data_IF_888829265921
#
_entry.id   IF_888829265921
#
_cell.length_a   1.000
_cell.length_b   1.000
_cell.length_c   1.000
_cell.angle_alpha   90.00
_cell.angle_beta   90.00
_cell.angle_gamma   90.00
#
_symmetry.space_group_name_H-M   'P 1'
#
loop_
_entity.id
_entity.type
_entity.pdbx_description
1 polymer ?
#
# COMPACT_ATOMS: atom_id res chain seq x y z
N UNK A 1 23.93 -12.75 -17.41
CA UNK A 1 24.51 -11.05 -17.48
C UNK A 1 23.04 -10.71 -18.65
N UNK A 2 22.44 -9.80 -17.49
CA UNK A 2 21.53 -9.17 -18.10
C UNK A 2 22.46 -7.58 -18.22
N UNK A 3 21.73 -6.82 -19.09
CA UNK A 3 22.67 -5.35 -19.42
C UNK A 3 22.01 -4.66 -18.31
N UNK A 4 22.82 -4.46 -17.36
CA UNK A 4 22.52 -3.11 -16.35
C UNK A 4 22.93 -2.11 -17.02
N UNK A 5 22.55 -1.62 -17.82
CA UNK A 5 22.10 -0.60 -18.41
C UNK A 5 22.82 0.67 -17.68
N UNK A 6 23.63 1.32 -17.31
CA UNK A 6 23.56 2.33 -16.15
C UNK A 6 22.85 3.38 -16.60
N UNK A 7 22.20 4.26 -15.56
CA UNK A 7 21.63 5.13 -15.69
C UNK A 7 22.07 6.42 -15.81
N UNK A 8 22.97 6.22 -16.46
CA UNK A 8 23.61 7.42 -16.95
C UNK A 8 23.33 8.11 -18.45
N UNK A 9 23.50 9.57 -18.58
CA UNK A 9 22.55 9.92 -19.59
C UNK A 9 21.36 10.39 -19.47
N UNK A 10 20.44 9.52 -18.76
CA UNK A 10 18.80 9.50 -17.91
C UNK A 10 18.75 11.00 -17.63
N UNK A 11 17.54 11.56 -18.32
CA UNK A 11 16.62 12.42 -17.74
C UNK A 11 16.26 11.95 -16.19
N UNK A 12 16.30 13.32 -15.74
CA UNK A 12 15.51 13.07 -13.97
C UNK A 12 14.53 12.20 -13.50
N UNK A 13 13.93 12.45 -14.92
CA UNK A 13 12.47 11.80 -14.94
C UNK A 13 12.45 10.09 -15.24
N UNK A 14 13.18 10.07 -16.10
CA UNK A 14 13.54 8.36 -16.66
C UNK A 14 13.70 7.87 -15.11
N UNK A 15 15.30 8.56 -14.59
CA UNK A 15 16.39 7.95 -13.17
C UNK A 15 14.84 7.53 -12.73
N UNK A 16 13.93 8.58 -11.82
CA UNK A 16 12.61 8.49 -11.06
C UNK A 16 11.81 7.48 -11.71
N UNK A 17 11.18 7.26 -12.56
CA UNK A 17 10.52 6.28 -12.74
C UNK A 17 11.26 4.67 -13.17
N UNK A 18 12.06 4.85 -13.32
CA UNK A 18 12.80 3.43 -13.26
C UNK A 18 13.35 3.09 -11.71
N UNK A 19 13.80 3.95 -10.89
CA UNK A 19 14.04 3.85 -9.72
C UNK A 19 12.48 3.13 -8.95
N UNK A 20 11.82 3.97 -8.93
CA UNK A 20 10.35 3.66 -8.55
C UNK A 20 9.92 2.19 -8.96
N UNK A 21 9.92 1.62 -10.32
CA UNK A 21 10.07 0.27 -10.26
C UNK A 21 10.49 -0.68 -10.32
N UNK A 22 11.60 -0.27 -9.33
CA UNK A 22 12.15 -1.39 -8.70
C UNK A 22 11.29 -1.67 -7.22
N UNK A 23 11.28 -3.16 -7.19
CA UNK A 23 10.21 -3.70 -6.34
C UNK A 23 11.73 -4.64 -5.58
N UNK A 24 11.00 -4.44 -4.11
CA UNK A 24 12.02 -5.40 -3.30
C UNK A 24 11.04 -6.48 -2.35
N UNK A 25 11.18 -7.36 -3.10
CA UNK A 25 10.01 -8.37 -1.96
C UNK A 25 10.70 -8.62 -0.51
N UNK A 26 9.96 -8.16 0.39
CA UNK A 26 10.43 -8.18 1.57
C UNK A 26 9.19 -9.26 2.66
N UNK A 27 9.69 -8.68 4.05
CA UNK A 27 8.54 -9.98 4.40
C UNK A 27 7.62 -9.84 4.70
N UNK A 28 6.72 -8.68 4.26
CA UNK A 28 5.54 -7.61 4.94
C UNK A 28 4.91 -8.09 3.38
N UNK A 29 5.43 -8.64 2.60
CA UNK A 29 5.03 -9.21 1.51
C UNK A 29 4.36 -10.67 1.12
N UNK A 30 5.32 -11.13 1.86
CA UNK A 30 5.28 -12.74 1.97
C UNK A 30 3.83 -12.80 3.01
N UNK A 31 3.78 -12.21 4.59
CA UNK A 31 2.98 -12.24 4.85
C UNK A 31 1.49 -11.70 4.56
N UNK A 32 1.66 -10.82 3.48
CA UNK A 32 -0.13 -10.44 2.43
C UNK A 32 0.15 -11.38 1.53
N UNK A 33 1.27 -12.22 1.15
CA UNK A 33 0.65 -13.20 -0.07
C UNK A 33 -0.08 -14.53 0.62
N UNK A 34 0.66 -14.50 1.98
CA UNK A 34 -0.15 -15.55 2.85
C UNK A 34 -1.54 -15.80 3.32
N UNK A 35 -1.92 -14.26 3.24
CA UNK A 35 -3.52 -14.15 3.47
C UNK A 35 -4.69 -14.11 2.15
N UNK A 36 -3.68 -13.10 1.23
CA UNK A 36 -4.12 -13.34 -0.04
C UNK A 36 -4.58 -14.97 -0.42
N UNK A 37 -3.63 -15.41 -0.14
CA UNK A 37 -3.78 -17.02 -1.10
C UNK A 37 -4.57 -18.24 -0.06
N UNK A 38 -4.89 -17.62 1.68
CA UNK A 38 -5.71 -18.27 2.32
C UNK A 38 -7.08 -17.52 2.05
N UNK A 39 -7.40 -16.37 0.96
CA UNK A 39 -8.70 -15.97 1.16
C UNK A 39 -8.91 -16.83 -0.51
N UNK A 40 -8.22 -17.02 -1.18
CA UNK A 40 -8.17 -17.31 -2.32
C UNK A 40 -8.95 -18.90 -1.81
N UNK A 41 -7.97 -19.67 -1.36
CA UNK A 41 -8.51 -21.01 -1.15
C UNK A 41 -10.10 -21.35 -0.75
N UNK A 42 -10.10 -20.37 0.44
CA UNK A 42 -11.52 -20.48 1.27
C UNK A 42 -12.39 -20.05 0.53
N UNK A 43 -12.29 -19.29 -0.52
CA UNK A 43 -13.09 -18.71 -1.89
C UNK A 43 -13.82 -20.22 -2.59
N UNK A 44 -12.35 -20.45 -3.36
CA UNK A 44 -12.19 -22.23 -4.33
C UNK A 44 -12.75 -22.93 -3.79
N UNK A 45 -12.80 -23.14 -2.71
CA UNK A 45 -13.33 -24.50 -1.76
C UNK A 45 -14.79 -24.08 -1.51
N UNK A 46 -14.93 -23.12 -1.30
CA UNK A 46 -16.59 -22.60 -1.32
C UNK A 46 -17.28 -22.89 -2.33
N UNK A 47 -16.28 -21.76 -3.68
CA UNK A 47 -17.41 -22.63 -5.06
C UNK A 47 -17.75 -24.02 -5.13
N UNK A 48 -16.61 -24.90 -4.98
CA UNK A 48 -16.41 -26.53 -4.96
C UNK A 48 -17.38 -27.02 -4.80
N UNK A 49 -18.11 -26.19 -3.18
CA UNK A 49 -18.66 -27.41 -2.23
C UNK A 49 -20.07 -27.24 -3.27
N UNK A 50 -20.41 -26.29 -4.15
CA UNK A 50 -21.57 -26.02 -4.17
C UNK A 50 -22.98 -25.88 -3.81
N UNK A 51 -22.38 -25.44 -2.39
CA UNK A 51 -23.39 -25.11 -1.64
C UNK A 51 -23.51 -23.55 -1.37
N UNK A 52 -24.62 -22.45 -0.78
CA UNK A 52 -24.34 -21.50 -0.02
C UNK A 52 -23.14 -21.03 0.66
N UNK A 53 -22.26 -20.28 0.61
CA UNK A 53 -21.03 -19.92 1.50
C UNK A 53 -20.91 -18.40 1.45
N UNK A 54 -19.93 -18.10 2.71
CA UNK A 54 -19.57 -16.49 2.73
C UNK A 54 -18.01 -16.18 2.41
N UNK A 55 -18.14 -15.10 1.53
CA UNK A 55 -16.39 -15.23 1.55
C UNK A 55 -15.93 -14.46 2.58
N UNK A 56 -14.47 -14.59 2.31
CA UNK A 56 -13.74 -13.58 3.65
C UNK A 56 -13.79 -12.16 3.57
N UNK A 57 -13.47 -11.73 4.38
CA UNK A 57 -12.67 -10.05 4.13
C UNK A 57 -11.39 -10.01 4.88
N UNK A 58 -10.63 -9.21 4.08
CA UNK A 58 -9.24 -8.94 4.36
C UNK A 58 -9.72 -7.22 5.19
N UNK A 59 -8.85 -7.22 6.83
CA UNK A 59 -8.81 -5.42 6.40
C UNK A 59 -7.50 -5.66 6.81
N UNK A 60 -6.69 -4.67 5.72
CA UNK A 60 -5.51 -4.29 6.02
C UNK A 60 -5.26 -2.58 6.34
N UNK A 61 -4.65 -2.64 7.76
CA UNK A 61 -4.40 -1.25 8.50
C UNK A 61 -2.69 -1.37 8.05
N UNK A 62 -2.59 0.28 8.11
CA UNK A 62 -1.55 0.82 8.48
C UNK A 62 -0.97 2.66 8.35
N UNK A 63 -0.36 2.98 8.84
CA UNK A 63 -0.27 4.33 8.56
C UNK A 63 0.19 5.35 7.14
N UNK A 64 -0.13 6.15 7.23
CA UNK A 64 0.00 6.96 5.76
C UNK A 64 1.23 6.79 5.66
N UNK A 65 1.86 6.90 4.19
CA UNK A 65 2.52 6.22 3.37
C UNK A 65 3.59 5.16 3.86
N UNK A 66 2.83 4.30 4.75
CA UNK A 66 3.42 2.61 4.49
C UNK A 66 3.82 2.02 3.66
N UNK A 67 3.31 2.64 2.76
CA UNK A 67 3.72 1.70 1.41
C UNK A 67 2.43 0.56 1.22
N UNK A 68 1.47 0.31 2.03
CA UNK A 68 0.27 -0.82 1.92
C UNK A 68 -0.31 -0.51 0.05
N UNK A 69 -0.89 0.28 -0.28
CA UNK A 69 -1.41 0.47 -1.45
C UNK A 69 -0.68 -0.50 -2.53
N UNK A 70 1.02 -0.12 -2.41
CA UNK A 70 1.72 -0.93 -3.68
C UNK A 70 1.62 -2.30 -2.94
N UNK A 71 1.79 -2.68 -2.02
CA UNK A 71 2.07 -4.04 -1.54
C UNK A 71 1.17 -4.86 -1.76
N UNK A 72 -0.06 -4.37 -1.74
CA UNK A 72 -1.63 -4.78 -1.80
C UNK A 72 -1.37 -5.44 -3.14
N UNK A 73 -1.50 -4.07 -4.36
CA UNK A 73 -1.24 -4.73 -5.37
C UNK A 73 -0.47 -5.53 -6.25
N UNK A 74 0.69 -5.68 -5.49
CA UNK A 74 1.95 -6.67 -5.96
C UNK A 74 1.19 -7.89 -5.06
N UNK A 75 1.01 -7.63 -4.27
CA UNK A 75 0.18 -9.22 -3.58
C UNK A 75 -1.23 -9.89 -4.31
N UNK A 76 -2.03 -8.84 -4.87
CA UNK A 76 -2.71 -9.67 -6.06
C UNK A 76 -2.08 -10.03 -7.23
N UNK A 77 -1.35 -9.10 -7.76
CA UNK A 77 -0.36 -9.54 -9.06
C UNK A 77 0.28 -10.79 -9.09
N UNK A 78 0.83 -11.21 -7.47
CA UNK A 78 1.45 -12.11 -7.43
C UNK A 78 0.43 -13.64 -7.50
N UNK A 79 -0.77 -13.37 -6.84
CA UNK A 79 -2.10 -14.14 -6.00
C UNK A 79 -2.13 -14.42 -8.06
N UNK A 80 -2.42 -13.25 -8.94
CA UNK A 80 -3.04 -14.00 -10.08
C UNK A 80 -2.00 -14.86 -11.15
N UNK A 81 -0.41 -14.46 -11.31
CA UNK A 81 0.68 -15.25 -11.54
C UNK A 81 0.75 -16.37 -11.18
N UNK A 82 0.91 -16.97 -10.01
CA UNK A 82 1.39 -17.75 -9.27
C UNK A 82 0.18 -18.73 -9.45
N UNK A 83 -1.16 -18.77 -9.47
CA UNK A 83 -2.43 -19.02 -9.96
C UNK A 83 -3.41 -18.17 -10.64
N UNK A 84 -3.26 -18.28 -11.74
CA UNK A 84 -3.98 -17.96 -13.13
C UNK A 84 -5.05 -18.19 -13.35
N UNK A 85 -5.23 -20.03 -12.73
CA UNK A 85 -7.15 -20.14 -12.50
C UNK A 85 -6.61 -21.12 -11.22
N UNK A 86 -7.97 -20.64 -10.78
CA UNK A 86 -8.45 -21.29 -9.37
C UNK A 86 -8.88 -22.53 -9.32
N UNK A 87 -9.22 -24.10 -8.94
CA UNK A 87 -9.71 -25.63 -9.14
C UNK A 87 -10.93 -24.80 -9.55
N UNK A 88 -11.68 -24.20 -9.35
CA UNK A 88 -13.08 -24.12 -9.44
C UNK A 88 -13.39 -23.59 -11.05
N UNK A 89 -12.21 -23.33 -11.24
CA UNK A 89 -12.38 -22.96 -13.33
C UNK A 89 -12.19 -21.22 -13.04
N UNK A 90 -12.45 -20.52 -12.40
CA UNK A 90 -12.16 -19.05 -12.34
C UNK A 90 -11.24 -18.54 -12.27
N UNK A 91 -10.53 -17.42 -13.14
CA UNK A 91 -9.36 -17.00 -12.92
C UNK A 91 -9.66 -15.68 -11.85
N UNK A 92 -8.20 -15.49 -11.68
CA UNK A 92 -7.99 -14.80 -10.13
C UNK A 92 -8.76 -13.10 -11.20
N UNK A 93 -9.73 -12.64 -10.74
CA UNK A 93 -10.47 -11.48 -11.17
C UNK A 93 -10.24 -10.07 -9.78
N UNK A 94 -9.39 -9.20 -9.48
CA UNK A 94 -9.97 -8.28 -8.52
C UNK A 94 -9.95 -6.64 -9.14
N UNK A 95 -10.81 -6.42 -8.75
CA UNK A 95 -11.17 -4.69 -9.41
C UNK A 95 -10.54 -3.80 -7.60
N UNK A 96 -9.66 -2.85 -8.00
CA UNK A 96 -9.42 -2.03 -6.57
C UNK A 96 -9.84 -0.43 -7.21
N UNK A 97 -10.24 -0.07 -5.61
CA UNK A 97 -10.95 1.14 -5.88
C UNK A 97 -10.05 2.30 -4.99
N UNK A 98 -9.41 3.31 -5.33
CA UNK A 98 -8.90 4.41 -4.52
C UNK A 98 -10.13 5.34 -4.07
N UNK A 99 -10.49 5.61 -2.71
CA UNK A 99 -11.15 6.44 -2.39
C UNK A 99 -9.84 7.73 -1.78
N UNK A 100 -10.57 8.65 -2.28
CA UNK A 100 -10.29 10.68 -1.75
C UNK A 100 -11.77 11.12 -1.86
N UNK A 101 -11.28 11.51 -0.45
CA UNK A 101 -11.78 11.98 0.22
C UNK A 101 -13.37 11.39 0.98
N UNK A 102 -14.26 12.03 1.03
CA UNK A 102 -15.64 11.69 1.84
C UNK A 102 -16.16 11.34 0.75
N UNK A 103 -16.57 9.87 0.76
CA UNK A 103 -17.19 8.68 -0.44
C UNK A 103 -18.55 8.06 0.25
N UNK A 104 -19.43 8.25 -0.34
CA UNK A 104 -21.02 7.71 0.05
C UNK A 104 -21.10 6.38 -0.38
N UNK A 105 -21.84 5.21 -0.05
CA UNK A 105 -22.10 4.02 -0.38
C UNK A 105 -22.69 4.23 -1.72
N UNK A 106 -23.22 4.61 -2.14
CA UNK A 106 -23.84 4.78 -3.31
C UNK A 106 -22.73 5.42 -4.15
N UNK A 107 -21.82 6.34 -4.50
CA UNK A 107 -20.72 6.88 -4.93
C UNK A 107 -19.49 5.50 -5.26
N UNK A 108 -19.52 4.76 -4.48
CA UNK A 108 -18.72 3.33 -4.19
C UNK A 108 -19.12 2.50 -5.33
N UNK A 109 -20.19 2.18 -5.27
CA UNK A 109 -20.80 1.88 -6.16
C UNK A 109 -20.37 2.26 -7.76
N UNK A 110 -20.62 3.50 -7.88
CA UNK A 110 -20.69 4.25 -9.27
C UNK A 110 -19.07 3.86 -9.41
N UNK A 111 -18.00 4.33 -8.55
CA UNK A 111 -16.87 4.05 -9.15
C UNK A 111 -16.13 2.83 -9.11
N UNK A 112 -16.77 1.62 -8.64
CA UNK A 112 -16.86 0.11 -9.12
C UNK A 112 -17.36 0.02 -10.41
N UNK A 113 -18.39 0.59 -10.87
CA UNK A 113 -19.05 0.33 -12.56
C UNK A 113 -17.62 1.07 -12.92
N UNK A 114 -17.59 2.05 -13.27
CA UNK A 114 -16.11 2.76 -14.36
C UNK A 114 -15.21 1.82 -13.92
N UNK A 115 -14.78 1.26 -12.90
CA UNK A 115 -13.49 0.80 -13.16
C UNK A 115 -13.81 -0.73 -13.80
N UNK A 116 -14.48 -1.24 -13.78
CA UNK A 116 -14.89 -2.43 -14.54
C UNK A 116 -15.51 -2.01 -15.78
N UNK A 117 -15.51 -0.57 -16.33
CA UNK A 117 -15.69 -0.17 -17.54
C UNK A 117 -17.23 -0.17 -17.92
N UNK A 118 -18.14 0.04 -17.07
CA UNK A 118 -19.67 0.26 -17.27
C UNK A 118 -19.95 1.51 -16.49
N UNK A 119 -20.48 2.51 -17.75
CA UNK A 119 -20.70 3.99 -17.26
C UNK A 119 -22.05 4.06 -16.92
N UNK A 120 -22.38 4.38 -15.54
CA UNK A 120 -23.46 4.06 -15.35
C UNK A 120 -24.21 5.97 -14.54
N UNK A 121 -25.28 6.50 -15.03
CA UNK A 121 -25.77 8.32 -14.50
C UNK A 121 -26.29 7.77 -12.89
N UNK A 122 -25.40 9.10 -12.04
CA UNK A 122 -25.69 8.84 -11.00
C UNK A 122 -26.58 9.37 -10.35
N UNK A 123 -27.69 9.80 -11.29
CA UNK A 123 -29.54 9.89 -11.14
C UNK A 123 -29.66 8.70 -10.80
N UNK A 124 -29.31 7.41 -11.10
CA UNK A 124 -29.75 5.96 -10.56
C UNK A 124 -30.06 6.08 -8.95
N UNK A 125 -30.73 4.97 -8.73
CA UNK A 125 -30.91 4.97 -7.36
C UNK A 125 -29.66 4.48 -6.86
N UNK A 126 -29.45 4.23 -5.23
CA UNK A 126 -28.70 3.54 -5.11
C UNK A 126 -28.86 1.63 -5.50
N UNK A 127 -29.93 1.17 -5.09
CA UNK A 127 -30.60 -0.38 -5.75
C UNK A 127 -30.08 -0.68 -7.19
N UNK A 128 -30.73 0.42 -7.71
CA UNK A 128 -30.20 0.48 -9.15
C UNK A 128 -29.09 0.27 -9.46
N UNK A 129 -27.90 1.17 -8.39
CA UNK A 129 -26.59 0.75 -8.66
C UNK A 129 -26.01 -0.54 -8.27
N UNK A 130 -26.21 -0.68 -7.43
CA UNK A 130 -25.75 -1.98 -6.55
C UNK A 130 -25.85 -3.05 -6.98
N UNK A 131 -27.25 -3.24 -8.13
CA UNK A 131 -27.79 -4.39 -8.55
C UNK A 131 -27.23 -4.31 -10.16
N UNK A 132 -26.76 -3.31 -10.56
CA UNK A 132 -25.79 -3.05 -12.10
C UNK A 132 -23.92 -3.87 -11.29
N UNK A 133 -23.33 -3.23 -9.99
CA UNK A 133 -22.48 -3.81 -9.64
C UNK A 133 -22.54 -5.40 -9.16
N UNK A 134 -23.17 -5.81 -9.18
CA UNK A 134 -22.98 -7.57 -8.45
C UNK A 134 -23.35 -8.05 -10.50
N UNK A 135 -24.08 -7.38 -11.29
CA UNK A 135 -24.61 -7.86 -12.21
C UNK A 135 -22.88 -8.11 -13.09
N UNK A 136 -22.49 -6.74 -13.07
CA UNK A 136 -20.90 -7.03 -13.77
C UNK A 136 -19.86 -7.31 -12.79
N UNK A 137 -19.68 -7.37 -11.38
CA UNK A 137 -18.91 -8.34 -10.93
C UNK A 137 -18.55 -9.97 -11.46
N UNK A 138 -20.25 -10.62 -11.29
CA UNK A 138 -19.94 -11.41 -11.70
C UNK A 138 -20.23 -11.98 -13.45
N UNK A 139 -20.62 -10.93 -14.44
CA UNK A 139 -20.49 -11.92 -15.18
C UNK A 139 -18.41 -10.95 -16.09
N UNK A 140 -18.04 -10.89 -15.76
CA UNK A 140 -16.93 -9.86 -15.40
C UNK A 140 -15.93 -11.61 -14.84
N UNK A 141 -16.43 -11.55 -13.75
CA UNK A 141 -15.46 -12.76 -13.30
C UNK A 141 -14.85 -12.48 -12.12
N UNK A 142 -15.20 -10.66 -11.60
CA UNK A 142 -14.69 -10.21 -10.46
C UNK A 142 -14.96 -11.09 -9.41
N UNK A 143 -14.38 -11.63 -8.58
CA UNK A 143 -14.46 -11.88 -7.13
C UNK A 143 -13.90 -11.20 -5.95
N UNK A 144 -12.63 -10.43 -6.08
CA UNK A 144 -12.24 -9.63 -5.18
C UNK A 144 -12.29 -8.18 -5.31
N UNK A 145 -13.19 -7.31 -4.64
CA UNK A 145 -13.22 -5.90 -4.22
C UNK A 145 -12.43 -5.70 -3.54
N UNK A 146 -11.40 -4.46 -3.38
CA UNK A 146 -10.35 -4.00 -2.84
C UNK A 146 -11.06 -2.61 -3.00
N UNK A 147 -10.97 -2.35 -1.41
CA UNK A 147 -11.80 -0.61 -1.45
C UNK A 147 -10.62 -0.19 -0.39
N UNK A 148 -9.52 0.88 -0.98
CA UNK A 148 -8.27 1.48 -0.65
C UNK A 148 -8.59 2.99 0.14
N UNK A 149 -8.23 3.24 0.80
CA UNK A 149 -8.30 4.71 1.89
C UNK A 149 -9.75 4.20 2.30
N UNK A 150 -10.44 3.38 3.00
CA UNK A 150 -11.92 2.78 3.40
C UNK A 150 -12.60 3.78 4.62
N UNK A 151 -11.10 4.27 5.26
CA UNK A 151 -11.87 5.28 6.33
C UNK A 151 -12.78 5.99 6.15
N UNK A 152 -12.19 6.86 4.51
CA UNK A 152 -13.43 8.10 3.57
C UNK A 152 -15.33 7.22 4.45
N UNK A 153 -15.29 6.25 3.94
CA UNK A 153 -16.40 5.76 3.58
C UNK A 153 -17.15 6.20 5.43
N UNK A 154 -16.45 6.14 6.16
CA UNK A 154 -16.76 5.83 7.53
C UNK A 154 -16.70 7.62 8.40
N UNK A 155 -15.67 8.64 7.72
CA UNK A 155 -15.00 9.75 8.79
C UNK A 155 -16.29 10.07 8.99
N UNK A 156 -17.35 10.58 8.36
CA UNK A 156 -18.28 11.61 8.87
C UNK A 156 -19.33 10.36 9.46
N UNK A 157 -19.45 9.30 9.50
CA UNK A 157 -20.85 8.79 8.92
C UNK A 157 -21.01 8.00 11.10
N UNK A 158 -22.15 8.76 11.47
CA UNK A 158 -22.69 8.47 12.89
C UNK A 158 -23.29 6.81 12.65
N UNK A 159 -23.45 5.87 13.97
CA UNK A 159 -23.55 4.59 14.18
C UNK A 159 -24.10 4.26 13.36
N UNK A 160 -25.35 4.88 12.96
CA UNK A 160 -26.68 4.17 12.81
C UNK A 160 -26.09 4.13 10.70
N UNK A 161 -25.51 4.83 10.50
CA UNK A 161 -24.98 4.94 8.76
C UNK A 161 -24.31 3.55 8.64
N UNK A 162 -22.97 3.85 9.41
CA UNK A 162 -21.68 3.06 9.91
C UNK A 162 -22.32 1.52 9.73
N UNK A 163 -23.35 1.52 10.65
CA UNK A 163 -23.92 0.19 10.23
C UNK A 163 -24.40 -0.05 9.05
N UNK A 164 -25.51 0.80 8.60
CA UNK A 164 -25.76 0.37 6.70
C UNK A 164 -24.78 0.10 6.10
N UNK A 165 -23.29 0.50 6.44
CA UNK A 165 -22.47 0.38 4.92
C UNK A 165 -21.88 -0.42 5.33
N UNK A 166 -21.38 -0.93 7.07
CA UNK A 166 -21.46 -2.43 6.76
C UNK A 166 -22.19 -3.76 6.77
N UNK A 167 -23.09 -3.67 6.76
CA UNK A 167 -24.01 -4.48 6.20
C UNK A 167 -24.20 -4.97 4.35
N UNK A 168 -23.68 -3.65 4.11
CA UNK A 168 -24.19 -3.35 2.77
C UNK A 168 -22.71 -3.97 1.98
N UNK A 169 -21.45 -4.10 2.78
CA UNK A 169 -20.20 -4.65 2.60
C UNK A 169 -20.70 -6.41 2.70
N UNK A 170 -21.11 -6.64 3.76
CA UNK A 170 -21.71 -8.19 4.18
C UNK A 170 -22.49 -8.74 3.13
N UNK A 171 -23.40 -8.03 2.59
CA UNK A 171 -24.64 -8.19 1.51
C UNK A 171 -23.38 -8.65 0.01
N UNK A 172 -22.61 -8.23 0.20
CA UNK A 172 -21.47 -8.60 -1.04
C UNK A 172 -20.94 -9.76 -0.86
N UNK A 173 -20.07 -10.06 0.33
CA UNK A 173 -19.64 -10.68 1.11
C UNK A 173 -20.54 -12.34 0.67
N UNK A 174 -21.96 -12.42 1.56
CA UNK A 174 -22.68 -13.37 1.62
C UNK A 174 -23.71 -13.25 0.14
N UNK A 175 -23.35 -12.86 -0.95
CA UNK A 175 -24.09 -13.02 -1.90
C UNK A 175 -24.33 -14.70 -2.19
N UNK A 176 -25.65 -14.73 -2.77
CA UNK A 176 -25.89 -16.36 -3.10
C UNK A 176 -25.62 -16.84 -3.91
N UNK A 177 -24.98 -15.68 -5.25
CA UNK A 177 -25.34 -16.41 -6.44
C UNK A 177 -24.13 -15.47 -6.82
N UNK A 178 -23.19 -14.73 -6.62
CA UNK A 178 -21.92 -14.12 -6.64
C UNK A 178 -21.32 -13.91 -5.57
N UNK A 179 -20.42 -14.28 -4.76
CA UNK A 179 -19.72 -14.05 -3.20
C UNK A 179 -18.82 -13.20 -3.44
N UNK A 180 -18.26 -12.24 -2.85
CA UNK A 180 -17.16 -11.45 -2.98
C UNK A 180 -16.24 -11.40 -1.89
N UNK A 181 -14.86 -11.88 -2.06
CA UNK A 181 -13.85 -11.23 -1.21
C UNK A 181 -13.48 -9.54 -1.17
N UNK A 182 -14.02 -9.01 -0.21
CA UNK A 182 -13.60 -7.85 0.03
C UNK A 182 -12.65 -7.80 1.00
N UNK A 183 -11.43 -6.44 0.30
CA UNK A 183 -10.33 -6.18 0.97
C UNK A 183 -10.25 -4.80 1.51
N UNK A 184 -10.36 -4.24 2.19
CA UNK A 184 -10.27 -2.85 2.80
C UNK A 184 -9.10 -2.73 3.52
N UNK A 185 -8.62 -1.63 2.96
CA UNK A 185 -7.32 -0.85 3.62
C UNK A 185 -7.63 0.62 3.95
N UNK A 186 -6.74 1.09 4.66
CA UNK A 186 -6.70 2.16 5.45
C UNK A 186 -5.82 2.43 6.46
N UNK A 187 -6.15 3.42 7.08
CA UNK A 187 -5.34 4.11 7.86
C UNK A 187 -6.06 3.08 9.71
N UNK A 188 -5.30 3.02 10.80
CA UNK A 188 -5.77 2.62 11.70
C UNK A 188 -7.42 2.87 12.42
N UNK A 189 -7.25 4.01 12.12
CA UNK A 189 -9.03 4.20 12.49
C UNK A 189 -10.59 3.93 11.39
N UNK A 190 -9.38 2.49 10.81
CA UNK A 190 -10.58 1.60 10.00
C UNK A 190 -11.19 0.81 11.08
N UNK A 191 -10.11 0.13 11.50
CA UNK A 191 -10.36 -0.57 12.69
C UNK A 191 -11.33 -0.67 13.22
N UNK A 192 -11.41 0.19 14.33
CA UNK A 192 -13.04 0.19 15.15
C UNK A 192 -14.27 0.42 14.17
N UNK A 193 -14.20 0.44 13.00
CA UNK A 193 -15.06 0.97 11.72
C UNK A 193 -15.50 -0.58 11.75
N UNK A 194 -15.03 -1.63 10.95
CA UNK A 194 -14.95 -3.03 10.91
C UNK A 194 -15.26 -3.63 12.61
N UNK A 195 -14.80 -3.47 13.66
CA UNK A 195 -15.05 -3.71 14.87
C UNK A 195 -16.33 -3.88 15.38
N UNK A 196 -16.88 -2.53 15.00
CA UNK A 196 -18.45 -1.98 15.34
C UNK A 196 -19.59 -3.18 15.10
N UNK A 197 -19.56 -4.29 14.24
CA UNK A 197 -20.18 -5.03 13.99
C UNK A 197 -19.66 -6.74 13.94
N UNK A 198 -19.95 -7.44 14.99
CA UNK A 198 -19.42 -8.72 15.29
C UNK A 198 -19.42 -9.63 14.18
N UNK A 199 -20.48 -9.30 13.10
CA UNK A 199 -20.30 -10.41 12.30
C UNK A 199 -19.76 -10.06 11.20
N UNK A 200 -19.13 -8.76 10.98
CA UNK A 200 -18.35 -8.56 9.64
C UNK A 200 -16.90 -8.61 10.27
N UNK A 201 -16.58 -8.52 11.91
CA UNK A 201 -14.96 -8.78 12.48
C UNK A 201 -15.28 -10.00 12.42
N UNK A 202 -15.70 -11.56 12.58
CA UNK A 202 -15.81 -12.77 12.30
C UNK A 202 -15.44 -13.06 11.07
N UNK A 203 -15.69 -12.76 9.89
CA UNK A 203 -15.42 -12.92 8.66
C UNK A 203 -14.06 -12.24 8.38
N UNK A 204 -13.55 -11.40 8.74
CA UNK A 204 -12.35 -10.59 8.62
C UNK A 204 -11.48 -11.18 9.18
N UNK A 205 -10.06 -11.75 8.38
CA UNK A 205 -8.51 -11.49 8.51
C UNK A 205 -8.13 -10.26 8.91
N UNK A 206 -7.47 -9.54 9.14
CA UNK A 206 -7.06 -8.45 9.88
C UNK A 206 -5.34 -8.48 9.11
N UNK A 207 -4.64 -7.49 9.31
CA UNK A 207 -3.23 -7.80 8.84
C UNK A 207 -2.75 -5.71 8.89
N UNK A 208 -2.10 -5.79 10.34
CA UNK A 208 -0.98 -4.46 10.20
C UNK A 208 -0.16 -4.79 9.69
N UNK A 209 0.21 -3.86 8.78
CA UNK A 209 0.95 -3.03 7.92
C UNK A 209 1.83 -1.93 9.50
N UNK A 210 2.42 -2.81 10.26
CA UNK A 210 3.52 -1.97 11.36
C UNK A 210 4.20 -1.15 10.43
N UNK A 211 4.92 -0.04 11.45
CA UNK A 211 6.19 0.74 11.16
C UNK A 211 7.16 0.14 11.15
N UNK A 212 8.32 0.76 10.35
CA UNK A 212 9.46 0.00 10.53
C UNK A 212 10.34 0.14 11.86
N UNK A 213 10.54 -0.78 12.32
CA UNK A 213 11.32 -1.23 13.69
C UNK A 213 12.94 -1.08 13.45
N UNK A 214 13.26 0.50 13.94
CA UNK A 214 15.00 0.80 13.45
C UNK A 214 15.75 -0.13 14.56
N UNK A 215 15.15 -0.62 15.54
CA UNK A 215 15.75 -1.91 16.18
C UNK A 215 15.96 -2.85 15.86
N UNK A 216 15.25 -3.40 15.32
CA UNK A 216 15.13 -4.71 14.10
C UNK A 216 16.49 -5.17 13.27
N UNK A 217 17.25 -6.12 13.50
CA UNK A 217 18.63 -6.34 12.30
C UNK A 217 17.50 -6.73 11.29
N UNK A 218 16.55 -7.63 11.27
CA UNK A 218 15.87 -7.80 10.30
C UNK A 218 14.95 -6.53 8.94
N UNK A 219 14.71 -5.79 9.48
CA UNK A 219 14.44 -4.29 9.34
C UNK A 219 14.82 -3.48 8.88
N UNK A 220 16.28 -3.28 9.26
CA UNK A 220 17.72 -2.17 9.03
C UNK A 220 18.02 -3.01 7.53
N UNK A 221 18.06 -5.03 7.57
CA UNK A 221 18.32 -5.72 6.27
C UNK A 221 17.62 -5.45 5.55
N UNK A 222 16.21 -5.08 5.21
CA UNK A 222 15.83 -4.78 4.23
C UNK A 222 15.69 -3.51 3.32
N UNK A 223 15.99 -2.34 4.70
CA UNK A 223 16.56 -1.18 4.35
C UNK A 223 17.96 -1.03 3.47
N UNK A 224 19.12 -1.73 3.69
CA UNK A 224 20.11 -2.26 3.65
C UNK A 224 20.10 -2.35 2.27
N UNK A 225 19.11 -3.53 1.73
CA UNK A 225 18.91 -4.34 0.89
C UNK A 225 18.29 -3.17 -0.43
N UNK A 226 17.66 -2.95 -0.09
CA UNK A 226 16.90 -1.54 -1.00
C UNK A 226 17.86 -0.49 -1.52
N UNK A 227 18.78 0.42 -0.28
CA UNK A 227 19.96 1.06 -0.70
C UNK A 227 20.97 0.52 -1.46
N UNK A 228 21.48 -0.87 -0.75
CA UNK A 228 22.54 -1.06 -2.27
C UNK A 228 21.35 -1.21 -3.42
N UNK A 229 20.21 -1.88 -4.09
CA UNK A 229 20.62 -2.52 -4.83
C UNK A 229 20.07 -0.85 -5.53
N UNK A 230 19.33 0.57 -5.26
CA UNK A 230 19.36 1.29 -5.58
C UNK A 230 20.76 2.25 -5.92
N UNK A 231 21.78 1.64 -5.02
CA UNK A 231 23.12 2.19 -5.43
C UNK A 231 23.97 1.35 -6.53
N UNK A 232 23.96 0.09 -6.84
CA UNK A 232 24.45 -0.86 -7.88
C UNK A 232 23.28 -0.31 -9.00
N UNK A 233 22.30 0.18 -8.96
CA UNK A 233 21.10 0.73 -10.38
C UNK A 233 21.97 2.06 -10.97
N UNK A 234 22.49 2.78 -10.06
CA UNK A 234 23.06 4.01 -10.25
C UNK A 234 24.43 3.69 -10.63
N UNK A 235 25.32 2.69 -10.10
CA UNK A 235 27.06 2.34 -10.26
C UNK A 235 27.58 3.49 -9.59
N UNK A 236 27.15 3.65 -8.15
CA UNK A 236 27.96 4.40 -7.10
C UNK A 236 28.20 3.72 -5.83
N UNK A 237 29.41 3.81 -5.47
CA UNK A 237 29.95 3.45 -4.12
C UNK A 237 28.93 4.27 -2.83
N UNK A 238 28.38 3.15 -2.03
CA UNK A 238 27.90 3.31 -0.85
C UNK A 238 28.65 2.89 0.68
N UNK A 239 29.80 2.57 0.65
CA UNK A 239 30.43 1.36 1.65
C UNK A 239 30.53 2.44 2.73
N UNK A 240 30.78 3.70 2.05
CA UNK A 240 31.07 4.70 3.54
C UNK A 240 29.80 4.91 4.65
N UNK A 241 28.72 4.67 3.68
CA UNK A 241 27.56 5.45 4.63
C UNK A 241 26.74 3.52 4.69
N UNK A 242 27.21 2.54 4.38
CA UNK A 242 26.68 1.32 4.54
C UNK A 242 26.01 0.63 5.59
N UNK A 243 25.90 1.51 7.32
CA UNK A 243 25.94 1.47 8.26
C UNK A 243 24.68 1.89 9.13
N UNK A 244 24.77 0.95 10.49
CA UNK A 244 23.75 0.78 11.25
C UNK A 244 22.77 2.53 11.63
N UNK A 245 23.73 3.50 11.89
CA UNK A 245 23.68 4.80 12.62
C UNK A 245 22.99 5.40 11.36
N UNK A 246 23.45 5.43 10.19
CA UNK A 246 23.15 5.78 8.65
C UNK A 246 21.71 5.53 8.66
N UNK A 247 21.27 4.31 8.78
CA UNK A 247 19.89 3.32 8.62
C UNK A 247 19.04 3.50 9.93
N UNK A 248 19.29 3.74 10.80
CA UNK A 248 18.44 4.16 11.56
C UNK A 248 18.56 5.68 11.97
N UNK A 249 19.11 6.85 11.55
CA UNK A 249 19.24 8.34 11.14
C UNK A 249 17.94 8.26 9.94
N UNK A 250 18.61 7.41 8.90
CA UNK A 250 16.99 7.72 7.79
C UNK A 250 15.71 7.13 8.32
N UNK A 251 15.52 5.82 8.80
CA UNK A 251 14.38 5.78 9.37
C UNK A 251 13.94 6.66 10.33
N UNK A 252 14.68 7.50 11.47
CA UNK A 252 13.82 8.45 12.69
C UNK A 252 13.19 9.91 11.19
N UNK A 253 14.31 10.40 10.06
CA UNK A 253 13.83 11.54 9.67
C UNK A 253 12.72 10.95 8.22
N UNK A 254 11.86 9.85 8.36
CA UNK A 254 11.15 9.37 7.85
C UNK A 254 9.73 8.85 8.76
N UNK A 255 9.69 9.12 9.99
CA UNK A 255 8.79 8.32 10.65
C UNK A 255 8.77 6.85 11.05
N UNK A 256 10.06 6.26 10.52
CA UNK A 256 9.70 5.14 10.55
C UNK A 256 9.06 4.29 9.72
N UNK A 257 7.94 5.24 8.07
CA UNK A 257 7.78 4.48 7.44
C UNK A 257 8.10 4.24 6.03
N UNK A 258 8.38 2.96 5.91
CA UNK A 258 8.71 2.59 4.32
C UNK A 258 8.51 2.99 3.13
N UNK A 259 7.42 3.29 2.95
CA UNK A 259 7.12 3.95 1.77
C UNK A 259 7.78 5.53 1.78
N UNK A 260 7.98 6.22 3.13
CA UNK A 260 8.56 7.34 3.03
C UNK A 260 10.64 7.41 2.50
N UNK A 261 10.96 6.26 3.50
CA UNK A 261 12.23 5.77 3.22
C UNK A 261 12.57 5.56 1.54
N UNK A 262 11.64 4.66 1.01
CA UNK A 262 11.72 4.32 0.17
C UNK A 262 11.43 5.64 -0.90
N UNK A 263 10.63 6.43 -0.97
CA UNK A 263 10.42 7.41 -2.05
C UNK A 263 11.98 8.50 -1.71
N UNK A 264 12.04 8.43 -0.23
CA UNK A 264 13.60 9.12 -0.08
C UNK A 264 14.86 9.13 -0.46
N UNK A 265 15.03 7.41 -0.71
CA UNK A 265 16.18 6.52 -1.42
C UNK A 265 15.98 6.96 -2.86
N UNK A 266 14.88 6.95 -3.73
CA UNK A 266 14.53 7.10 -4.70
C UNK A 266 14.97 8.47 -5.53
N UNK A 267 14.62 9.40 -4.79
CA UNK A 267 14.78 11.26 -4.58
C UNK A 267 16.52 10.71 -4.75
N UNK A 268 17.33 10.57 -3.12
CA UNK A 268 18.49 10.33 -3.33
C UNK A 268 19.18 10.04 -4.56
N UNK A 269 18.58 8.78 -5.32
CA UNK A 269 19.84 7.97 -5.98
C UNK A 269 19.09 8.63 -7.72
N UNK A 270 18.07 9.04 -7.82
CA UNK A 270 18.00 9.67 -9.42
C UNK A 270 18.66 11.43 -9.43
N UNK A 271 18.77 11.64 -7.91
CA UNK A 271 19.00 13.29 -8.53
C UNK A 271 21.23 13.22 -8.16
N UNK A 272 21.55 11.76 -7.78
CA UNK A 272 23.30 11.56 -8.23
C UNK A 272 23.60 11.91 -9.60
N UNK A 273 24.81 12.98 -9.77
CA UNK A 273 25.21 12.97 -10.78
C UNK A 273 25.92 11.59 -11.44
N UNK A 274 26.07 11.79 -12.92
CA UNK A 274 26.75 10.70 -13.05
C UNK A 274 27.89 10.54 -13.39
N UNK A 275 28.95 11.43 -12.82
CA UNK A 275 30.05 11.04 -12.78
C UNK A 275 30.73 10.90 -10.78
N UNK A 276 29.62 11.10 -10.40
CA UNK A 276 29.84 10.48 -8.99
C UNK A 276 30.09 9.30 -8.51
N UNK A 277 31.32 9.13 -8.29
CA UNK A 277 31.60 7.72 -7.85
C UNK A 277 31.66 7.16 -6.46
N UNK A 278 31.41 8.17 -5.04
CA UNK A 278 30.99 7.74 -3.96
C UNK A 278 29.91 8.55 -3.11
N UNK A 279 29.16 8.13 -2.47
CA UNK A 279 28.17 8.63 -1.43
C UNK A 279 28.53 8.67 -0.29
N UNK A 280 28.57 10.38 0.54
CA UNK A 280 28.77 10.39 2.11
C UNK A 280 27.22 10.76 2.09
N UNK A 281 27.58 10.89 3.76
CA UNK A 281 26.35 11.14 4.49
C UNK A 281 25.83 12.46 4.31
N UNK A 282 26.11 13.58 3.81
CA UNK A 282 26.13 15.11 3.27
C UNK A 282 25.01 14.82 2.61
N UNK A 283 25.23 14.09 1.28
CA UNK A 283 24.37 13.77 0.04
C UNK A 283 22.52 13.31 0.71
N UNK A 284 22.63 12.47 1.54
CA UNK A 284 21.38 12.41 2.80
C UNK A 284 20.88 13.89 3.07
N UNK A 285 21.81 14.23 3.59
CA UNK A 285 21.36 15.72 5.05
C UNK A 285 20.73 16.54 3.73
N UNK A 286 21.59 17.05 2.55
CA UNK A 286 21.07 17.70 1.72
C UNK A 286 19.77 17.41 0.73
N UNK A 287 19.84 16.32 0.69
CA UNK A 287 18.41 15.94 0.06
C UNK A 287 17.66 15.86 1.08
N UNK A 288 17.28 15.67 1.75
CA UNK A 288 16.86 15.62 3.02
C UNK A 288 15.92 17.50 3.36
N UNK A 289 17.32 18.04 3.67
CA UNK A 289 17.08 19.68 3.58
C UNK A 289 16.31 20.15 2.40
N UNK A 290 16.56 19.44 1.14
CA UNK A 290 15.75 20.00 -0.13
C UNK A 290 14.41 20.02 -0.37
N UNK A 291 13.96 18.81 0.38
CA UNK A 291 12.58 18.38 0.82
C UNK A 291 11.78 18.62 1.66
N UNK A 292 12.39 18.85 2.65
CA UNK A 292 11.67 19.45 4.00
C UNK A 292 12.33 20.90 4.50
N UNK A 293 13.21 21.63 4.12
CA UNK A 293 13.29 22.65 4.84
C UNK A 293 13.99 22.93 5.90
N UNK A 294 14.13 22.09 6.59
CA UNK A 294 15.21 22.27 7.44
C UNK A 294 16.56 22.91 7.35
N UNK A 295 16.70 23.55 8.99
CA UNK A 295 17.98 24.04 8.87
C UNK A 295 18.87 22.97 9.44
N UNK A 296 20.16 23.50 9.76
CA UNK A 296 21.47 22.11 9.85
C UNK A 296 21.16 21.56 11.23
N UNK A 297 20.67 22.35 12.25
CA UNK A 297 20.45 22.02 13.53
C UNK A 297 19.04 21.24 13.85
N UNK A 298 18.20 21.12 12.69
CA UNK A 298 17.11 20.02 12.25
C UNK A 298 17.09 19.08 11.38
N UNK A 299 18.60 18.93 11.17
CA UNK A 299 18.85 17.36 10.02
C UNK A 299 19.30 16.59 10.67
N UNK A 300 18.45 15.44 10.32
CA UNK A 300 19.16 14.25 11.30
C UNK A 300 19.82 13.54 10.63
N UNK A 301 20.46 13.71 9.55
CA UNK A 301 21.72 12.81 8.93
C UNK A 301 23.23 13.98 9.08
N UNK A 302 23.13 15.05 9.98
CA UNK A 302 24.18 16.20 10.46
C UNK A 302 24.37 16.12 11.95
N UNK A 303 22.77 15.91 12.61
CA UNK A 303 23.27 16.46 14.26
C UNK A 303 23.35 14.95 14.83
N UNK A 304 24.15 14.82 15.56
CA UNK A 304 24.75 14.11 16.40
C UNK A 304 23.48 13.11 17.16
N UNK A 305 22.58 13.99 17.77
CA UNK A 305 21.60 13.60 18.83
C UNK A 305 20.11 14.18 18.04
N UNK A 306 20.01 13.16 16.63
CA UNK A 306 19.56 13.56 15.55
C UNK A 306 17.66 13.08 16.46
N UNK A 307 17.56 12.37 17.14
CA UNK A 307 16.27 11.56 17.94
C UNK A 307 15.44 13.19 18.75
N UNK A 308 16.41 14.24 18.70
CA UNK A 308 15.45 15.79 19.10
C UNK A 308 15.51 16.36 17.90
N UNK A 309 15.65 15.82 16.35
CA UNK A 309 15.09 16.93 15.20
C UNK A 309 13.50 16.62 15.17
N UNK A 310 12.92 17.55 15.10
CA UNK A 310 11.53 17.93 14.70
C UNK A 310 11.24 17.39 12.94
N UNK A 311 11.18 16.17 12.92
CA UNK A 311 10.96 15.61 11.68
C UNK A 311 9.77 14.99 10.87
N UNK A 312 8.63 15.60 12.15
CA UNK A 312 7.09 15.89 11.24
C UNK A 312 6.65 17.03 10.79
N UNK A 313 7.57 18.56 10.90
CA UNK A 313 7.30 19.41 10.36
C UNK A 313 8.24 19.65 9.28
N UNK A 314 7.99 20.61 8.30
CA UNK A 314 8.31 21.19 7.56
C UNK A 314 9.04 22.87 7.59
N UNK A 315 10.08 22.87 7.32
CA UNK A 315 10.69 23.85 7.96
C UNK A 315 10.62 24.43 9.42
N UNK A 316 11.42 23.11 9.72
CA UNK A 316 11.81 22.92 11.46
C UNK A 316 13.31 23.38 11.76
N UNK A 317 12.96 24.32 12.80
CA UNK A 317 13.69 25.66 13.11
C UNK A 317 14.20 26.64 12.11
N UNK A 318 13.24 26.90 11.32
CA UNK A 318 13.14 28.19 10.42
C UNK A 318 12.28 29.21 10.99
N UNK A 319 11.60 28.60 12.26
CA UNK A 319 9.90 29.60 12.82
C UNK A 319 10.69 29.61 14.14
N UNK A 320 11.75 29.58 14.69
CA UNK A 320 12.24 30.12 16.14
C UNK A 320 13.30 31.28 15.99
#
# INVERSE_FOLDING_TARGET
MKDLSTMDGMSLAMRKARLRNMYFHMSRAEDLDRLFKAAADDYDSGVLTGQLFEASCLTIVGESNSGKTEEIRHAMSRLQESCPTLECGRGVQSVSIFLDGETTWKSLGIKILEQVGYHMSPRKTEHEIWSRVRLQLKTQGYWIVHIDECQHMFETLGEKDTKKVVNSIKTLIKNPDWPVVVVLSGIPELLPKVNFDPQLRNLTSAYHMRPLDPLSDHDLNEIDTAFYHYAEARGVDIDGIRDEDTYQRMCYAHGNHFGLIFKFMVDVFANIEDEQGALDIFWLADRYAAKTGCVPGHNPFIREDYQMCEVKELLAGMMD
#
